data_IF_388655433823
#
_entry.id   IF_388655433823
#
_cell.length_a   1.000
_cell.length_b   1.000
_cell.length_c   1.000
_cell.angle_alpha   90.00
_cell.angle_beta   90.00
_cell.angle_gamma   90.00
#
_symmetry.space_group_name_H-M   'P 1'
#
loop_
_entity.id
_entity.type
_entity.pdbx_description
1 polymer ?
#
# COMPACT_ATOMS: atom_id res chain seq x y z
N UNK A 1 -20.39 4.78 -5.70
CA UNK A 1 -19.09 3.90 -5.26
C UNK A 1 -17.65 4.77 -5.74
N UNK A 2 -16.99 5.94 -4.88
CA UNK A 2 -16.21 6.83 -5.66
C UNK A 2 -14.58 5.85 -4.65
N UNK A 3 -14.38 4.82 -5.87
CA UNK A 3 -12.86 4.59 -5.19
C UNK A 3 -11.39 4.88 -5.95
N UNK A 4 -10.74 5.45 -5.00
CA UNK A 4 -9.42 5.44 -5.24
C UNK A 4 -8.34 5.00 -4.91
N UNK A 5 -7.27 4.66 -5.46
CA UNK A 5 -6.30 4.15 -6.28
C UNK A 5 -5.21 4.78 -5.11
N UNK A 6 -4.75 5.04 -4.41
CA UNK A 6 -3.35 6.14 -3.85
C UNK A 6 -2.38 5.71 -4.88
N UNK A 7 -1.78 6.95 -5.52
CA UNK A 7 -0.57 7.15 -6.30
C UNK A 7 0.28 8.08 -5.21
N UNK A 8 1.32 7.19 -5.28
CA UNK A 8 2.47 7.55 -4.63
C UNK A 8 3.80 7.56 -5.54
N UNK A 9 3.71 6.82 -6.83
CA UNK A 9 4.56 6.51 -7.53
C UNK A 9 5.09 5.69 -7.28
N UNK A 10 4.55 4.39 -6.90
CA UNK A 10 4.73 2.88 -6.63
C UNK A 10 3.39 1.55 -6.65
N UNK A 11 3.89 0.59 -7.24
CA UNK A 11 2.69 -0.30 -7.29
C UNK A 11 2.57 -0.59 -9.12
N UNK A 12 1.81 -1.81 -8.76
CA UNK A 12 1.25 -2.25 -10.35
C UNK A 12 0.18 -1.46 -10.61
N UNK A 13 -0.27 -0.11 -10.63
CA UNK A 13 -1.61 0.18 -10.72
C UNK A 13 -2.46 -0.12 -11.72
N UNK A 14 -1.77 -0.55 -12.92
CA UNK A 14 -2.83 -1.12 -14.12
C UNK A 14 -3.76 -2.48 -13.83
N UNK A 15 -2.67 -3.36 -13.41
CA UNK A 15 -3.45 -4.57 -12.94
C UNK A 15 -4.61 -4.24 -12.04
N UNK A 16 -4.05 -3.44 -11.05
CA UNK A 16 -5.48 -3.18 -9.63
C UNK A 16 -6.35 -2.51 -10.55
N UNK A 17 -6.40 -1.66 -11.57
CA UNK A 17 -7.62 -0.93 -12.46
C UNK A 17 -8.33 -1.86 -13.23
N UNK A 18 -7.66 -2.88 -14.17
CA UNK A 18 -8.17 -3.54 -14.49
C UNK A 18 -8.96 -4.86 -13.87
N UNK A 19 -8.80 -4.90 -12.66
CA UNK A 19 -9.34 -5.71 -12.01
C UNK A 19 -10.62 -5.39 -11.69
N UNK A 20 -10.46 -4.07 -11.11
CA UNK A 20 -11.70 -3.36 -10.45
C UNK A 20 -12.61 -3.15 -11.74
N UNK A 21 -12.26 -3.20 -12.91
CA UNK A 21 -13.06 -2.89 -14.40
C UNK A 21 -13.64 -3.81 -14.99
N UNK A 22 -13.26 -5.12 -14.48
CA UNK A 22 -13.93 -6.40 -14.57
C UNK A 22 -14.81 -6.44 -13.86
N UNK A 23 -15.05 -5.76 -12.97
CA UNK A 23 -16.08 -5.96 -11.27
C UNK A 23 -16.85 -5.30 -11.82
N UNK A 24 -16.90 -3.85 -13.14
CA UNK A 24 -17.87 -3.01 -13.33
C UNK A 24 -17.59 -1.84 -12.35
N UNK A 25 -16.30 -1.54 -11.61
CA UNK A 25 -15.88 -1.00 -10.61
C UNK A 25 -14.78 0.23 -11.21
N UNK A 26 -15.27 1.59 -11.52
CA UNK A 26 -14.21 2.43 -11.72
C UNK A 26 -13.61 3.01 -10.44
N UNK A 27 -11.71 2.68 -10.82
CA UNK A 27 -11.03 3.09 -9.66
C UNK A 27 -10.32 4.39 -10.34
N UNK A 28 -10.33 4.97 -9.56
CA UNK A 28 -9.87 6.46 -9.60
C UNK A 28 -8.18 6.56 -9.34
N UNK A 29 -7.15 7.02 -9.99
CA UNK A 29 -5.71 6.64 -9.79
C UNK A 29 -5.57 8.48 -9.29
N UNK A 30 -5.43 8.78 -8.11
CA UNK A 30 -4.97 10.21 -7.33
C UNK A 30 -3.60 10.18 -6.35
N UNK A 31 -2.61 10.84 -6.51
CA UNK A 31 -2.04 11.10 -5.07
C UNK A 31 -2.14 12.90 -4.62
N UNK A 32 -3.40 13.25 -4.96
CA UNK A 32 -3.98 14.46 -4.09
C UNK A 32 -4.57 14.26 -3.06
N UNK A 33 -4.16 14.92 -1.60
CA UNK A 33 -4.10 14.26 -0.42
C UNK A 33 -5.82 14.88 -0.44
N UNK A 34 -6.50 15.96 -0.83
CA UNK A 34 -7.88 16.32 -0.88
C UNK A 34 -8.88 14.99 -1.40
N UNK A 35 -8.58 14.70 -2.52
CA UNK A 35 -9.16 13.53 -3.25
C UNK A 35 -9.19 12.28 -3.30
N UNK A 36 -8.10 12.16 -2.39
CA UNK A 36 -7.83 10.59 -1.07
C UNK A 36 -8.66 10.59 0.35
N UNK A 37 -8.46 12.01 0.74
CA UNK A 37 -9.59 11.79 2.16
C UNK A 37 -11.00 11.93 1.64
N UNK A 38 -11.51 12.38 0.34
CA UNK A 38 -13.17 12.15 0.51
C UNK A 38 -13.56 11.13 -0.07
N UNK A 39 -12.49 10.20 -1.00
CA UNK A 39 -13.06 8.87 -1.33
C UNK A 39 -14.12 7.98 -0.58
N UNK A 40 -14.93 7.23 -0.87
CA UNK A 40 -15.53 6.26 0.07
C UNK A 40 -14.74 5.03 0.32
N UNK A 41 -13.74 4.94 -0.49
CA UNK A 41 -13.18 3.55 -0.46
C UNK A 41 -11.57 3.72 -0.88
N UNK A 42 -10.42 3.56 -0.20
CA UNK A 42 -8.93 2.87 -0.79
C UNK A 42 -8.34 2.06 -1.06
N UNK A 43 -7.64 2.12 -2.17
CA UNK A 43 -6.77 1.05 -2.36
C UNK A 43 -5.15 1.43 -2.20
N UNK A 44 -4.28 1.21 -1.26
CA UNK A 44 -3.17 1.49 -0.96
C UNK A 44 -2.43 0.20 -1.49
N UNK A 45 -1.66 0.67 -3.01
CA UNK A 45 -1.25 -0.40 -3.37
C UNK A 45 0.30 -0.82 -3.05
N UNK A 46 1.52 -1.61 -3.36
CA UNK A 46 2.59 -1.25 -3.76
C UNK A 46 3.50 -2.45 -3.84
N UNK A 47 4.21 -2.06 -4.66
CA UNK A 47 5.51 -3.06 -5.19
C UNK A 47 7.07 -2.37 -4.80
N UNK A 48 8.12 -3.09 -4.52
CA UNK A 48 9.48 -2.82 -4.72
C UNK A 48 9.58 -3.06 -2.92
N UNK A 49 10.83 -1.64 -2.60
CA UNK A 49 11.78 -1.70 -1.15
C UNK A 49 11.35 -0.74 -0.57
N UNK A 50 11.01 -0.93 0.73
CA UNK A 50 9.96 -0.12 1.91
C UNK A 50 10.33 1.27 2.04
N UNK A 51 11.88 1.44 2.08
CA UNK A 51 12.83 2.73 2.50
C UNK A 51 12.16 3.51 0.96
N UNK A 52 12.30 2.92 0.10
CA UNK A 52 11.81 3.72 -1.13
C UNK A 52 10.87 4.34 -1.33
N UNK A 53 9.94 3.18 -0.89
CA UNK A 53 8.31 3.75 -0.91
C UNK A 53 7.83 4.35 0.15
N UNK A 54 8.39 4.69 1.55
CA UNK A 54 8.59 5.46 2.36
C UNK A 54 8.49 7.28 2.12
N UNK A 55 9.91 7.25 1.52
CA UNK A 55 10.76 8.37 0.76
C UNK A 55 9.59 8.66 -0.13
N UNK A 56 9.08 8.18 -1.07
CA UNK A 56 7.67 8.48 -1.81
C UNK A 56 6.62 9.06 -0.94
N UNK A 57 6.44 8.18 -0.12
CA UNK A 57 4.99 8.98 0.60
C UNK A 57 5.52 10.11 1.15
N UNK A 58 6.34 10.22 2.21
CA UNK A 58 7.04 11.63 3.34
C UNK A 58 6.84 12.97 1.61
N UNK A 59 7.42 12.97 0.78
CA UNK A 59 7.52 13.88 -0.58
C UNK A 59 6.50 14.24 -0.32
N UNK A 60 5.16 13.32 -0.59
CA UNK A 60 3.77 13.31 -1.29
C UNK A 60 2.93 13.96 0.01
N UNK A 61 3.51 13.73 1.49
CA UNK A 61 2.95 14.02 2.41
C UNK A 61 1.61 13.13 2.64
N UNK A 62 1.18 12.28 2.12
CA UNK A 62 0.59 10.83 2.33
C UNK A 62 0.78 9.69 3.38
N UNK A 63 1.94 9.83 4.19
CA UNK A 63 2.97 9.19 5.06
C UNK A 63 2.18 9.80 6.56
N UNK A 64 1.60 11.50 6.17
CA UNK A 64 0.54 11.46 7.55
C UNK A 64 -0.41 11.74 7.55
N UNK A 65 -1.26 11.76 6.27
CA UNK A 65 -2.79 11.69 6.03
C UNK A 65 -3.13 9.80 5.87
N UNK A 66 -2.06 8.26 5.45
CA UNK A 66 -2.94 7.93 5.45
C UNK A 66 -3.03 7.31 7.00
N UNK A 67 -2.14 7.65 7.67
CA UNK A 67 -3.15 6.96 9.41
C UNK A 67 -4.13 7.72 9.54
N UNK A 68 -4.51 8.54 9.27
CA UNK A 68 -5.54 9.17 9.52
C UNK A 68 -7.17 9.05 9.25
N UNK A 69 -7.04 8.07 8.01
CA UNK A 69 -8.34 7.79 7.14
C UNK A 69 -8.98 7.01 7.93
N UNK A 70 -10.48 7.36 8.02
CA UNK A 70 -11.71 6.87 8.23
C UNK A 70 -12.35 6.09 7.32
N UNK A 71 -12.57 5.82 6.22
CA UNK A 71 -12.65 5.27 5.30
C UNK A 71 -12.43 3.93 4.91
N UNK A 72 -12.92 2.64 4.71
CA UNK A 72 -12.01 1.84 4.37
C UNK A 72 -10.52 1.55 3.62
N UNK A 73 -9.26 1.18 3.87
CA UNK A 73 -8.57 0.88 3.23
C UNK A 73 -8.08 -0.44 3.21
N UNK A 74 -7.78 -0.85 1.64
CA UNK A 74 -7.45 -2.04 1.14
C UNK A 74 -5.97 -2.03 1.08
N UNK A 75 -4.59 -2.57 1.68
CA UNK A 75 -3.23 -2.32 1.55
C UNK A 75 -3.15 -3.67 0.57
N UNK A 76 -2.10 -3.16 -0.39
CA UNK A 76 -1.79 -4.79 -1.43
C UNK A 76 0.04 -4.97 -1.11
N UNK A 77 0.19 -5.85 -0.90
CA UNK A 77 1.49 -6.62 -1.03
C UNK A 77 2.51 -5.48 -0.39
N UNK A 78 3.58 -4.47 -0.96
CA UNK A 78 3.99 -3.56 -0.06
C UNK A 78 3.35 -2.59 0.98
N UNK A 79 1.85 -2.33 0.18
CA UNK A 79 1.19 -1.47 0.95
C UNK A 79 0.63 -1.88 2.31
N UNK A 80 0.47 -3.07 1.96
CA UNK A 80 -0.24 -3.80 3.49
C UNK A 80 1.02 -4.15 4.11
N UNK A 81 2.39 -4.23 3.72
CA UNK A 81 3.34 -4.07 4.86
C UNK A 81 3.24 -2.65 5.34
N UNK A 82 3.51 -1.92 4.32
CA UNK A 82 3.81 -0.43 5.16
C UNK A 82 3.01 0.16 6.24
N UNK A 83 1.11 -0.01 6.31
CA UNK A 83 0.36 -0.07 7.39
C UNK A 83 0.95 -0.69 8.70
N UNK A 84 2.28 -1.75 8.52
CA UNK A 84 2.49 -2.12 10.30
C UNK A 84 3.21 -0.78 10.97
N UNK A 85 3.67 -1.15 11.95
CA UNK A 85 4.91 -0.20 12.60
C UNK A 85 6.32 -0.25 12.50
N UNK A 86 7.00 -1.63 11.30
CA UNK A 86 7.98 -1.27 10.88
C UNK A 86 8.20 -2.54 10.12
N UNK A 87 9.31 -2.44 9.26
CA UNK A 87 10.26 -3.71 8.54
C UNK A 87 11.22 -3.79 8.76
N UNK A 88 11.94 -5.69 8.93
CA UNK A 88 13.12 -5.37 9.09
C UNK A 88 14.09 -5.36 7.45
N UNK A 89 13.50 -4.66 6.30
CA UNK A 89 13.66 -4.72 5.23
C UNK A 89 14.28 -2.96 5.43
N UNK A 90 15.62 -3.45 5.32
CA UNK A 90 16.39 -2.02 5.68
C UNK A 90 15.95 -1.07 6.90
N UNK A 91 15.36 -1.92 7.94
CA UNK A 91 14.96 -1.68 9.14
C UNK A 91 13.80 0.17 9.26
N UNK A 92 13.01 -0.31 8.12
CA UNK A 92 12.07 1.10 7.76
C UNK A 92 11.04 1.01 8.39
N UNK A 93 10.86 2.35 9.31
CA UNK A 93 9.47 2.50 9.43
C UNK A 93 8.47 2.78 9.22
N UNK A 94 7.25 2.05 9.33
CA UNK A 94 6.07 1.89 8.75
C UNK A 94 5.25 3.18 8.71
N UNK A 95 4.02 2.89 8.75
CA UNK A 95 3.06 3.96 8.99
C UNK A 95 2.38 4.06 10.32
N UNK A 96 2.72 2.79 11.05
CA UNK A 96 2.13 2.29 12.48
C UNK A 96 0.81 2.71 12.97
N UNK A 97 -0.08 1.82 11.60
CA UNK A 97 -1.26 1.52 12.03
C UNK A 97 -1.66 0.59 12.61
N UNK A 98 -0.65 -0.56 12.63
CA UNK A 98 -0.55 -1.74 13.11
C UNK A 98 0.71 -1.99 13.99
N UNK A 99 0.30 -2.19 15.23
CA UNK A 99 1.28 -2.48 16.43
C UNK A 99 2.37 -3.67 15.88
N UNK A 100 2.47 -4.12 14.66
CA UNK A 100 3.31 -4.82 14.64
C UNK A 100 4.23 -4.97 13.59
N UNK A 101 5.56 -5.75 13.68
CA UNK A 101 6.67 -5.99 12.29
C UNK A 101 6.88 -6.92 11.83
N UNK A 102 6.83 -6.57 10.49
CA UNK A 102 6.95 -6.83 9.17
C UNK A 102 8.43 -8.04 9.55
N UNK A 103 8.61 -8.91 9.22
CA UNK A 103 9.76 -9.93 9.25
C UNK A 103 9.99 -10.33 8.18
N UNK A 104 11.47 -10.25 7.45
CA UNK A 104 12.53 -11.61 6.77
C UNK A 104 11.01 -12.80 6.91
N UNK A 105 11.28 -14.03 5.87
CA UNK A 105 11.10 -15.07 6.36
C UNK A 105 12.35 -15.48 6.69
N UNK A 106 12.55 -16.71 6.87
CA UNK A 106 13.65 -17.89 7.59
C UNK A 106 14.70 -18.22 6.36
N UNK A 107 15.95 -18.71 6.41
CA UNK A 107 16.39 -19.02 5.66
C UNK A 107 16.15 -20.46 5.21
N UNK A 108 14.95 -21.22 6.19
CA UNK A 108 14.63 -22.07 6.06
C UNK A 108 13.99 -23.11 4.79
N UNK A 109 13.21 -21.68 4.29
CA UNK A 109 12.48 -21.68 2.97
C UNK A 109 13.12 -21.09 1.90
N UNK A 110 12.52 -21.09 0.85
CA UNK A 110 12.91 -20.04 -0.47
C UNK A 110 12.41 -18.88 -0.27
N UNK A 111 13.62 -18.40 -0.46
CA UNK A 111 12.96 -16.45 -0.10
C UNK A 111 14.09 -15.75 -1.27
N UNK A 112 12.83 -15.00 -2.15
CA UNK A 112 11.38 -14.84 -1.23
C UNK A 112 10.35 -15.94 -2.08
N UNK A 113 9.23 -15.86 -1.37
CA UNK A 113 8.39 -16.49 -1.70
C UNK A 113 7.52 -16.31 -2.66
N UNK A 114 7.94 -17.28 -3.69
CA UNK A 114 7.33 -17.02 -4.72
C UNK A 114 5.94 -18.37 -5.60
N UNK A 115 5.25 -18.04 -5.81
CA UNK A 115 3.95 -18.86 -6.43
C UNK A 115 3.05 -19.06 -5.61
N UNK A 116 1.82 -19.81 -5.91
CA UNK A 116 0.87 -20.25 -5.23
C UNK A 116 0.73 -20.70 -3.79
N UNK A 117 0.30 -20.68 -3.18
CA UNK A 117 0.29 -20.86 -1.64
C UNK A 117 -1.25 -21.76 -1.43
N UNK A 118 -1.33 -23.10 -0.80
CA UNK A 118 -2.51 -23.58 -0.52
C UNK A 118 -2.59 -23.59 0.97
#
# INVERSE_FOLDING_TARGET
>A
MDLVIIDYGAGNIKSIQFAFERLGVHAHLSGDPERIANADKLIFPGVGEASTAMKKLKATQLDRLIPDLKQPVLGICLGMQLLCLSTEENNTPGLGIFQTHVKRFSNNVKVPHMGWNT
#
